data_IF_684061878428
#
_entry.id   IF_684061878428
#
_cell.length_a   1.000
_cell.length_b   1.000
_cell.length_c   1.000
_cell.angle_alpha   90.00
_cell.angle_beta   90.00
_cell.angle_gamma   90.00
#
_symmetry.space_group_name_H-M   'P 1'
#
loop_
_entity.id
_entity.type
_entity.pdbx_description
1 polymer ?
#
# COMPACT_ATOMS: atom_id res chain seq x y z
N UNK A 1 1.82 -4.49 -18.62
CA UNK A 1 0.68 -3.85 -18.72
C UNK A 1 0.06 -2.80 -19.64
N UNK A 2 -1.15 -2.91 -20.64
CA UNK A 2 -1.33 -1.95 -20.86
C UNK A 2 -2.41 -0.95 -20.49
N UNK A 3 -1.85 0.18 -20.07
CA UNK A 3 -3.09 1.13 -19.17
C UNK A 3 -4.05 2.03 -20.56
N UNK A 4 -4.85 1.68 -20.37
CA UNK A 4 -6.06 2.58 -20.98
C UNK A 4 -6.28 3.46 -19.89
N UNK A 5 -5.79 5.00 -20.76
CA UNK A 5 -6.16 5.97 -20.43
C UNK A 5 -7.05 7.11 -20.71
N UNK A 6 -7.76 8.15 -19.91
CA UNK A 6 -8.52 8.96 -20.29
C UNK A 6 -8.28 10.11 -21.24
N UNK A 7 -6.60 10.50 -21.05
CA UNK A 7 -6.25 11.80 -22.24
C UNK A 7 -5.11 11.15 -21.92
N UNK A 8 -4.12 11.94 -22.44
CA UNK A 8 -2.33 11.55 -22.68
C UNK A 8 -1.70 12.61 -21.78
N UNK A 9 -2.25 12.63 -20.33
CA UNK A 9 -1.75 13.69 -19.23
C UNK A 9 -0.90 12.08 -18.66
N UNK A 10 0.31 12.64 -18.30
CA UNK A 10 1.37 11.43 -17.74
C UNK A 10 1.23 11.90 -16.17
N UNK A 11 -0.08 11.94 -15.15
CA UNK A 11 -0.38 12.82 -14.13
C UNK A 11 0.54 10.61 -12.72
N UNK A 12 0.62 9.84 -13.44
CA UNK A 12 0.93 8.49 -13.20
C UNK A 12 1.69 7.72 -13.47
N UNK A 13 3.21 7.27 -12.92
CA UNK A 13 4.14 6.44 -13.96
C UNK A 13 3.93 5.10 -12.84
N UNK A 14 4.40 4.02 -14.09
CA UNK A 14 4.59 2.47 -13.78
C UNK A 14 5.88 2.40 -13.20
N UNK A 15 6.36 2.14 -12.19
CA UNK A 15 7.63 1.38 -12.38
C UNK A 15 7.57 0.14 -11.52
N UNK A 16 8.82 -0.71 -12.41
CA UNK A 16 8.71 -1.91 -12.46
C UNK A 16 10.08 -2.21 -11.14
N UNK A 17 9.50 -2.30 -10.04
CA UNK A 17 10.52 -2.57 -9.14
C UNK A 17 11.19 -3.62 -8.64
N UNK A 18 12.94 -4.16 -9.41
CA UNK A 18 13.19 -4.89 -9.50
C UNK A 18 13.09 -6.16 -7.90
N UNK A 19 12.51 -7.37 -7.81
CA UNK A 19 12.51 -8.10 -7.14
C UNK A 19 13.78 -9.10 -7.13
N UNK A 20 14.69 -9.76 -5.70
CA UNK A 20 15.03 -11.24 -5.98
C UNK A 20 14.25 -11.93 -6.79
N UNK A 21 13.05 -12.55 -7.02
CA UNK A 21 12.22 -13.28 -7.96
C UNK A 21 11.54 -12.30 -8.28
N UNK A 22 11.61 -12.27 -9.64
CA UNK A 22 10.84 -10.73 -10.84
C UNK A 22 10.50 -9.60 -10.40
N UNK A 23 9.23 -8.85 -10.57
CA UNK A 23 9.33 -7.43 -10.31
C UNK A 23 8.06 -7.30 -10.16
N UNK A 24 7.98 -6.31 -9.21
CA UNK A 24 7.16 -5.72 -8.52
C UNK A 24 6.42 -4.17 -9.10
N UNK A 25 5.23 -4.44 -10.08
CA UNK A 25 5.18 -3.03 -11.05
C UNK A 25 4.35 -2.53 -9.77
N UNK A 26 4.58 -1.06 -9.37
CA UNK A 26 3.50 -0.19 -8.73
C UNK A 26 3.20 1.13 -9.55
N UNK A 27 2.43 1.97 -9.06
CA UNK A 27 2.44 3.29 -9.71
C UNK A 27 2.34 3.87 -8.88
N UNK A 28 3.04 5.08 -9.42
CA UNK A 28 3.43 6.68 -8.56
C UNK A 28 2.92 7.80 -9.13
N UNK A 29 3.35 8.84 -8.40
CA UNK A 29 3.06 10.26 -8.64
C UNK A 29 3.66 11.50 -8.80
N UNK A 30 4.84 11.30 -10.17
CA UNK A 30 5.62 12.42 -10.41
C UNK A 30 5.82 13.45 -9.43
N UNK A 31 4.68 14.01 -9.07
CA UNK A 31 4.49 15.33 -8.19
C UNK A 31 4.77 15.29 -6.71
N UNK A 32 4.12 14.19 -6.28
CA UNK A 32 4.65 13.08 -5.10
C UNK A 32 6.11 13.14 -4.85
N UNK A 33 6.69 12.31 -6.00
CA UNK A 33 7.83 12.12 -5.83
C UNK A 33 9.12 13.40 -5.26
N UNK A 34 8.56 14.72 -6.25
CA UNK A 34 9.28 15.90 -6.75
C UNK A 34 9.27 16.69 -5.33
N UNK A 35 7.89 16.28 -4.33
CA UNK A 35 8.35 16.82 -2.89
C UNK A 35 9.70 16.68 -1.99
N UNK A 36 10.06 15.05 -2.50
CA UNK A 36 11.21 14.66 -1.39
C UNK A 36 11.05 14.41 -0.44
N UNK A 37 9.71 14.02 0.33
CA UNK A 37 9.38 13.88 1.71
C UNK A 37 8.90 12.02 1.92
N UNK A 38 8.18 12.00 1.34
CA UNK A 38 7.71 10.76 1.01
C UNK A 38 7.73 10.02 0.39
N UNK A 39 7.55 8.72 -0.05
CA UNK A 39 7.63 7.43 -0.95
C UNK A 39 6.10 6.72 -0.83
N UNK A 40 5.56 6.64 -2.12
CA UNK A 40 4.52 5.92 -1.82
C UNK A 40 4.43 5.22 -3.26
N UNK A 41 2.91 4.30 -3.28
CA UNK A 41 2.57 3.98 -4.27
C UNK A 41 1.23 3.08 -4.24
N UNK A 42 0.71 3.52 -5.36
CA UNK A 42 -0.30 2.38 -5.68
C UNK A 42 0.18 0.97 -5.99
N UNK A 43 -0.16 -0.27 -5.41
CA UNK A 43 0.09 -1.73 -5.92
C UNK A 43 -0.46 -1.64 -7.07
N UNK A 44 0.07 -2.62 -7.89
CA UNK A 44 -0.86 -3.50 -9.40
C UNK A 44 -1.53 -5.21 -8.40
N UNK A 45 -2.38 -5.33 -8.88
CA UNK A 45 -2.37 -7.08 -8.78
C UNK A 45 -0.80 -8.06 -9.34
N UNK A 46 0.25 -7.51 -10.12
CA UNK A 46 0.88 -8.53 -10.44
C UNK A 46 2.37 -8.16 -9.20
N UNK A 47 3.22 -9.18 -9.13
CA UNK A 47 4.26 -9.36 -8.91
C UNK A 47 3.98 -10.14 -7.48
N UNK A 48 3.04 -10.37 -6.98
CA UNK A 48 3.24 -11.15 -6.01
C UNK A 48 3.11 -12.61 -5.82
N UNK A 49 2.55 -13.17 -4.82
CA UNK A 49 2.76 -15.17 -4.71
C UNK A 49 1.22 -15.88 -4.31
N UNK A 50 0.74 -15.00 -4.07
CA UNK A 50 -1.06 -15.79 -4.27
C UNK A 50 -1.27 -16.12 -5.73
N UNK A 51 -2.03 -17.36 -5.14
CA UNK A 51 -2.65 -18.17 -6.35
C UNK A 51 -3.89 -17.89 -6.69
N UNK A 52 -4.43 -18.70 -7.64
CA UNK A 52 -6.14 -18.31 -8.02
C UNK A 52 -6.79 -16.94 -7.71
N UNK A 53 -7.97 -16.78 -7.76
CA UNK A 53 -8.53 -15.61 -7.71
C UNK A 53 -7.87 -14.22 -6.72
N UNK A 54 -6.85 -15.03 -6.11
CA UNK A 54 -5.92 -14.13 -5.02
C UNK A 54 -4.97 -13.50 -5.97
N UNK A 55 -4.29 -14.03 -7.48
CA UNK A 55 -3.51 -13.83 -7.89
C UNK A 55 -3.12 -12.47 -8.20
N UNK A 56 -1.98 -11.66 -8.21
CA UNK A 56 -1.03 -12.56 -7.62
C UNK A 56 -0.29 -11.79 -6.15
N UNK A 57 -0.79 -10.36 -6.04
CA UNK A 57 -0.54 -9.35 -5.05
C UNK A 57 -1.68 -9.19 -4.13
N UNK A 58 -1.77 -10.05 -3.51
CA UNK A 58 -3.14 -9.33 -2.50
C UNK A 58 -2.87 -9.44 -1.03
N UNK A 59 -3.03 -8.48 -0.68
CA UNK A 59 -2.68 -7.76 0.79
C UNK A 59 -3.92 -7.83 1.98
N UNK A 60 -5.10 -8.79 1.44
CA UNK A 60 -5.68 -8.83 2.68
C UNK A 60 -5.66 -10.31 3.62
N UNK A 61 -5.56 -10.43 4.81
CA UNK A 61 -5.81 -11.64 5.44
C UNK A 61 -7.11 -11.59 5.56
N UNK A 62 -8.22 -10.78 5.32
CA UNK A 62 -9.44 -11.75 5.61
C UNK A 62 -10.67 -12.00 4.51
N UNK A 63 -10.23 -12.32 3.52
CA UNK A 63 -10.51 -12.39 1.99
C UNK A 63 -10.49 -14.11 1.52
N UNK A 64 -10.10 -14.71 2.67
CA UNK A 64 -9.63 -16.27 2.29
C UNK A 64 -8.51 -16.58 1.41
N UNK A 65 -7.50 -15.73 1.70
CA UNK A 65 -5.82 -15.98 0.71
C UNK A 65 -5.38 -16.92 1.92
N UNK A 66 -4.06 -17.49 0.97
CA UNK A 66 -3.17 -18.06 1.96
C UNK A 66 -2.01 -17.27 2.91
N UNK A 67 -1.95 -17.16 4.28
CA UNK A 67 -1.98 -15.98 4.96
C UNK A 67 -0.13 -15.78 5.20
N UNK A 68 0.59 -16.78 4.42
CA UNK A 68 1.86 -16.99 4.19
C UNK A 68 2.67 -16.11 2.86
N UNK A 69 1.18 -16.66 2.01
CA UNK A 69 1.45 -15.35 0.58
C UNK A 69 0.99 -14.41 0.74
N UNK A 70 -0.07 -13.35 1.72
CA UNK A 70 -0.18 -12.52 1.74
C UNK A 70 1.01 -11.30 2.52
N UNK A 71 1.64 -12.91 3.52
CA UNK A 71 2.90 -11.81 4.59
C UNK A 71 3.86 -11.83 3.54
N UNK A 72 3.99 -13.12 2.33
CA UNK A 72 5.07 -12.37 1.35
C UNK A 72 4.91 -11.30 0.32
N UNK A 73 3.31 -11.17 0.35
CA UNK A 73 3.10 -10.05 -0.48
C UNK A 73 3.45 -8.61 0.73
N UNK A 74 3.29 -8.73 1.31
CA UNK A 74 3.63 -7.38 2.06
C UNK A 74 4.95 -7.09 2.11
N UNK A 75 5.99 -8.29 2.36
CA UNK A 75 7.48 -8.32 2.31
C UNK A 75 7.96 -7.52 1.16
N UNK A 76 7.51 -8.22 -0.21
CA UNK A 76 7.64 -7.33 -1.59
C UNK A 76 7.54 -6.00 -1.76
N UNK A 77 6.25 -6.02 -1.02
CA UNK A 77 5.71 -3.95 -1.08
C UNK A 77 7.06 -3.47 0.46
N UNK A 78 7.39 -4.10 0.95
CA UNK A 78 8.23 -3.19 1.95
C UNK A 78 10.00 -3.48 1.31
N UNK A 79 10.36 -4.16 0.61
CA UNK A 79 11.23 -4.14 -0.20
C UNK A 79 11.01 -2.90 -1.18
N UNK A 80 10.04 -1.98 -1.55
CA UNK A 80 9.92 -1.15 -2.29
C UNK A 80 9.88 0.04 -1.93
N UNK A 81 9.66 -0.14 -0.61
CA UNK A 81 9.97 1.23 0.82
C UNK A 81 11.39 1.26 1.21
N UNK A 82 11.94 0.04 0.86
CA UNK A 82 13.52 -0.22 1.40
C UNK A 82 13.42 -0.54 3.04
N UNK A 83 12.48 -1.17 3.60
CA UNK A 83 12.27 -1.56 4.89
C UNK A 83 11.56 -2.97 5.41
N UNK A 84 10.84 -2.93 6.21
CA UNK A 84 10.35 -4.08 6.66
C UNK A 84 9.03 -3.69 6.79
N UNK A 85 7.80 -5.28 6.37
CA UNK A 85 6.33 -5.47 6.63
C UNK A 85 5.93 -4.63 8.32
N UNK A 86 6.96 -4.64 9.05
CA UNK A 86 6.60 -4.55 10.93
C UNK A 86 6.55 -2.95 10.39
N UNK A 87 7.08 -2.15 9.34
CA UNK A 87 6.63 -0.96 9.11
C UNK A 87 5.05 -0.04 8.71
N UNK A 88 4.22 -0.70 8.73
CA UNK A 88 2.86 -1.02 7.62
C UNK A 88 2.17 -0.54 8.75
N UNK A 89 0.86 -0.18 8.82
CA UNK A 89 0.27 0.44 9.60
C UNK A 89 -1.11 0.37 8.49
N UNK A 90 -2.23 -0.38 9.03
CA UNK A 90 -3.38 -0.65 8.20
C UNK A 90 -4.73 0.09 8.67
N UNK A 91 -5.14 0.70 7.98
CA UNK A 91 -6.29 1.10 8.02
C UNK A 91 -7.46 -0.49 8.62
N UNK A 92 -9.05 -0.29 9.14
CA UNK A 92 -9.65 -0.79 9.18
C UNK A 92 -11.31 -0.62 8.56
N UNK A 93 -10.84 -0.54 6.97
CA UNK A 93 -12.07 0.13 6.55
C UNK A 93 -13.38 -0.59 6.33
N UNK A 94 -14.78 0.39 6.76
CA UNK A 94 -16.05 -0.34 6.68
C UNK A 94 -16.68 0.82 6.12
N UNK A 95 -16.05 1.96 5.17
CA UNK A 95 -16.96 2.95 4.23
C UNK A 95 -17.34 3.90 5.48
N UNK A 96 -16.54 4.52 6.09
CA UNK A 96 -17.07 5.71 7.25
C UNK A 96 -16.42 6.90 6.45
N UNK A 97 -16.52 8.05 6.97
CA UNK A 97 -15.14 9.06 7.30
C UNK A 97 -14.18 9.32 8.61
N UNK A 98 -14.30 8.30 8.78
CA UNK A 98 -13.42 8.28 9.88
C UNK A 98 -11.64 8.26 9.93
N UNK A 99 -11.32 9.35 10.00
CA UNK A 99 -9.51 8.76 9.83
C UNK A 99 -8.53 9.15 11.09
N UNK A 100 -7.52 8.18 11.21
CA UNK A 100 -6.97 8.18 12.65
C UNK A 100 -5.71 8.86 11.99
N UNK A 101 -5.32 9.51 13.48
CA UNK A 101 -3.78 9.74 13.07
C UNK A 101 -2.92 8.80 13.85
N UNK A 102 -2.19 8.01 13.37
CA UNK A 102 -0.80 7.12 13.96
C UNK A 102 0.43 7.18 13.48
N UNK A 103 1.19 6.72 14.67
CA UNK A 103 2.83 7.00 14.77
C UNK A 103 3.37 5.89 14.86
N UNK A 104 4.41 5.67 15.03
CA UNK A 104 5.75 4.51 15.50
C UNK A 104 5.19 3.47 16.12
N UNK A 105 4.45 3.60 17.37
CA UNK A 105 4.00 2.84 18.04
C UNK A 105 2.53 2.07 17.34
N UNK A 106 1.97 2.65 16.35
CA UNK A 106 1.69 1.53 15.80
C UNK A 106 1.66 0.58 14.81
N UNK A 107 3.31 0.90 14.52
CA UNK A 107 3.47 0.04 13.90
C UNK A 107 3.29 -1.89 13.63
N UNK A 108 3.38 -1.80 12.08
CA UNK A 108 3.05 -3.43 12.32
C UNK A 108 0.67 -3.75 12.53
N UNK A 109 0.17 -2.51 12.49
CA UNK A 109 -1.46 -2.81 13.22
C UNK A 109 -1.91 -3.37 11.64
N UNK A 110 -2.02 -4.56 11.59
CA UNK A 110 -2.90 -5.09 10.68
C UNK A 110 -1.69 -6.09 9.73
N UNK A 111 -0.64 -6.45 10.08
CA UNK A 111 0.19 -6.93 9.29
C UNK A 111 1.03 -8.13 9.93
N UNK A 112 1.17 -7.55 11.22
CA UNK A 112 2.44 -8.15 11.78
C UNK A 112 1.92 -7.98 13.32
N UNK A 113 1.28 -7.22 13.63
CA UNK A 113 0.16 -7.38 14.74
C UNK A 113 -1.26 -6.86 14.84
N UNK A 114 -2.37 -7.53 15.88
CA UNK A 114 -3.45 -6.95 15.40
C UNK A 114 -4.06 -5.63 15.53
N UNK A 115 -5.21 -4.80 14.55
CA UNK A 115 -5.52 -3.58 15.15
C UNK A 115 -6.25 -3.39 16.48
N UNK A 116 -6.06 -2.72 17.20
CA UNK A 116 -6.64 -2.19 18.16
C UNK A 116 -8.07 -1.34 17.93
N UNK A 117 -8.36 -1.30 16.50
CA UNK A 117 -9.42 -0.04 16.06
C UNK A 117 -10.21 -0.76 15.09
N UNK A 118 -11.42 0.20 14.94
CA UNK A 118 -12.25 0.01 13.68
C UNK A 118 -12.59 0.32 13.48
N UNK A 119 -13.57 0.76 11.99
CA UNK A 119 -14.04 1.74 11.47
C UNK A 119 -13.44 2.96 11.36
N UNK A 120 -12.06 2.60 10.42
CA UNK A 120 -10.55 3.49 10.31
C UNK A 120 -11.00 3.56 8.56
N UNK A 121 -10.94 4.06 7.78
CA UNK A 121 -10.89 4.14 6.29
C UNK A 121 -9.88 5.69 6.00
N UNK A 122 -9.18 6.48 6.65
CA UNK A 122 -8.66 7.34 6.39
C UNK A 122 -7.00 6.82 7.35
N UNK A 123 -6.11 7.24 6.95
CA UNK A 123 -5.34 7.00 7.89
C UNK A 123 -3.83 8.43 7.65
N UNK A 124 -3.47 9.53 8.64
CA UNK A 124 -2.49 10.35 8.57
C UNK A 124 -1.35 10.15 9.81
N UNK A 125 -0.04 11.05 9.53
CA UNK A 125 0.97 10.84 10.39
C UNK A 125 1.48 11.96 9.81
N UNK A 126 2.77 12.63 10.75
CA UNK A 126 4.08 13.55 10.70
C UNK A 126 5.41 12.89 10.78
N UNK A 127 5.16 11.15 11.98
CA UNK A 127 6.12 10.23 11.66
C UNK A 127 7.11 9.48 10.87
N UNK A 128 8.30 9.78 10.81
CA UNK A 128 8.62 9.18 9.80
C UNK A 128 9.05 7.79 9.93
N UNK A 129 9.32 7.00 8.80
CA UNK A 129 9.42 5.48 8.88
C UNK A 129 8.18 4.47 9.10
N UNK A 130 7.09 4.78 9.18
CA UNK A 130 5.38 4.23 8.96
C UNK A 130 4.79 4.41 7.46
N UNK A 131 4.47 3.55 7.06
CA UNK A 131 3.68 3.00 6.00
C UNK A 131 2.33 3.08 6.29
N UNK A 132 1.37 4.32 5.59
CA UNK A 132 0.01 4.58 5.85
C UNK A 132 -0.59 3.19 4.55
N UNK A 133 -1.32 2.58 5.09
CA UNK A 133 -2.06 1.50 4.36
C UNK A 133 -3.45 1.76 4.17
N UNK A 134 -3.85 1.62 2.77
CA UNK A 134 -5.31 1.33 2.61
C UNK A 134 -5.68 0.54 1.86
N UNK A 135 -6.97 -0.22 1.25
CA UNK A 135 -7.02 -0.90 0.54
C UNK A 135 -8.37 -1.36 -0.47
N UNK A 136 -7.46 -1.42 -1.63
CA UNK A 136 -8.81 -1.07 -2.99
C UNK A 136 -9.24 -2.30 -4.07
N UNK A 137 -10.41 -2.15 -3.97
CA UNK A 137 -10.52 -2.92 -5.40
C UNK A 137 -12.23 -2.28 -5.95
N UNK A 138 -11.85 -1.34 -6.89
CA UNK A 138 -12.94 -0.65 -7.71
C UNK A 138 -13.50 0.93 -6.33
N UNK A 139 -13.07 0.97 -5.31
CA UNK A 139 -13.45 2.13 -4.58
C UNK A 139 -12.14 2.96 -4.93
N UNK A 140 -12.36 4.53 -4.71
CA UNK A 140 -11.24 5.65 -5.83
C UNK A 140 -10.11 5.93 -4.32
N UNK A 141 -8.68 5.70 -4.28
CA UNK A 141 -8.12 5.67 -3.15
C UNK A 141 -7.10 7.06 -3.83
N UNK A 142 -6.69 7.90 -2.10
CA UNK A 142 -6.65 9.38 -1.68
C UNK A 142 -5.00 9.21 -1.69
N UNK A 143 -3.87 10.11 -1.93
CA UNK A 143 -3.03 10.36 -0.88
C UNK A 143 -2.98 12.09 -0.80
N UNK A 144 -2.72 12.32 0.40
CA UNK A 144 -2.57 13.96 0.68
C UNK A 144 -1.19 13.84 1.49
N UNK A 145 -0.10 14.96 0.71
CA UNK A 145 0.80 15.14 1.52
C UNK A 145 0.69 16.74 1.77
N UNK A 146 1.66 17.40 3.16
CA UNK A 146 1.44 18.32 3.47
C UNK A 146 2.83 19.14 3.21
N UNK A 147 3.97 19.38 2.70
CA UNK A 147 5.16 20.02 2.64
C UNK A 147 5.32 20.85 3.68
N UNK A 148 5.02 21.65 4.12
CA UNK A 148 5.32 22.84 4.48
C UNK A 148 4.94 22.95 6.16
#
# INVERSE_FOLDING_TARGET
>A
MDFKKKDDREVLQLERFPLEKGELPVLHYPLLDACGMVKHCFTTRGGGASKGMFESLNLSFTRGDDEADVQENYARVASFFGTDKTQFVCSNQTHTTNVRRVGKEDAGYGVTRPRPYKDVDGLVTDEPGIILSTFYADCVPLFFVDPV
#
